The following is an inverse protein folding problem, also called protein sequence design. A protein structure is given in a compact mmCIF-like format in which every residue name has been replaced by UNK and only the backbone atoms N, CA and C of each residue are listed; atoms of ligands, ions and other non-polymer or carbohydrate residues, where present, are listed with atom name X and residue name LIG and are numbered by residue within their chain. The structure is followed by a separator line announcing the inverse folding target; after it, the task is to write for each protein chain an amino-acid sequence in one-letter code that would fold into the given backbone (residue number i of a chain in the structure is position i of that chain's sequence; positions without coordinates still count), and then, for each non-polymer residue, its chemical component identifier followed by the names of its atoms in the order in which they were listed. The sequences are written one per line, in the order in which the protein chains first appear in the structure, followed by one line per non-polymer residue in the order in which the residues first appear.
data_IF_441385768689
#
_entry.id   IF_441385768689
#
_cell.length_a   1.000
_cell.length_b   1.000
_cell.length_c   1.000
_cell.angle_alpha   90.00
_cell.angle_beta   90.00
_cell.angle_gamma   90.00
#
_symmetry.space_group_name_H-M   'P 1'
#
loop_
_entity.id
_entity.type
_entity.pdbx_description
1 polymer ?
#
# COMPACT_ATOMS: atom_id res chain seq x y z
N UNK A 1 -3.29 5.95 -21.66
CA UNK A 1 -2.50 7.01 -21.08
C UNK A 1 -2.97 7.45 -19.78
N UNK A 2 -1.92 7.97 -19.13
CA UNK A 2 -2.43 8.40 -17.62
C UNK A 2 -2.42 10.07 -17.87
N UNK A 3 -3.46 10.79 -17.77
CA UNK A 3 -3.28 12.29 -17.63
C UNK A 3 -3.48 12.76 -16.24
N UNK A 4 -2.53 13.63 -16.14
CA UNK A 4 -2.24 14.32 -14.32
C UNK A 4 -2.83 15.83 -15.03
N UNK A 5 -2.67 16.41 -15.84
CA UNK A 5 -3.03 17.81 -16.42
C UNK A 5 -4.69 18.66 -15.35
N UNK A 6 -4.40 19.71 -15.31
CA UNK A 6 -5.49 20.28 -14.08
C UNK A 6 -6.73 20.06 -14.42
N UNK A 7 -7.01 20.29 -16.02
CA UNK A 7 -8.81 19.87 -16.39
C UNK A 7 -8.97 18.40 -16.10
N UNK A 8 -7.75 17.49 -16.64
CA UNK A 8 -8.48 16.07 -16.30
C UNK A 8 -8.29 15.52 -14.75
N UNK A 9 -7.81 15.81 -14.24
CA UNK A 9 -8.04 15.31 -12.69
C UNK A 9 -9.03 16.32 -12.15
N UNK A 10 -9.48 17.32 -12.19
CA UNK A 10 -10.65 17.86 -11.86
C UNK A 10 -12.09 17.19 -12.39
N UNK A 11 -12.04 16.91 -13.53
CA UNK A 11 -12.96 15.93 -14.67
C UNK A 11 -13.38 14.48 -14.36
N UNK A 12 -12.28 13.92 -13.97
CA UNK A 12 -11.96 12.80 -13.11
C UNK A 12 -12.46 12.53 -11.69
N UNK A 13 -12.20 13.78 -10.78
CA UNK A 13 -13.00 13.64 -9.97
C UNK A 13 -14.47 14.02 -9.60
N UNK A 14 -15.01 15.37 -10.69
CA UNK A 14 -16.35 14.58 -11.14
C UNK A 14 -16.61 13.72 -11.32
N UNK A 15 -16.15 13.28 -12.05
CA UNK A 15 -17.05 11.54 -12.74
C UNK A 15 -16.85 10.58 -11.74
N UNK A 16 -16.06 10.52 -10.63
CA UNK A 16 -15.88 9.66 -9.54
C UNK A 16 -17.11 9.95 -8.86
N UNK A 17 -17.31 11.19 -8.64
CA UNK A 17 -18.23 11.71 -7.60
C UNK A 17 -19.80 11.65 -8.18
N UNK A 18 -19.65 11.46 -9.45
CA UNK A 18 -21.39 11.16 -10.37
C UNK A 18 -21.35 10.05 -10.43
N UNK A 19 -19.84 8.97 -9.95
CA UNK A 19 -20.37 7.04 -10.19
C UNK A 19 -20.77 7.07 -8.78
N UNK A 20 -20.20 7.66 -7.82
CA UNK A 20 -20.68 7.05 -6.31
C UNK A 20 -21.30 7.76 -5.67
N UNK A 21 -22.26 8.78 -6.65
CA UNK A 21 -23.45 9.19 -6.32
C UNK A 21 -23.37 10.16 -4.56
N UNK A 22 -22.34 10.62 -4.32
CA UNK A 22 -22.10 11.86 -3.37
C UNK A 22 -21.26 13.21 -3.82
N UNK A 23 -21.50 14.06 -3.32
CA UNK A 23 -21.11 15.65 -3.48
C UNK A 23 -19.51 15.89 -2.55
N UNK A 24 -18.70 15.05 -2.01
CA UNK A 24 -17.54 14.93 -1.77
C UNK A 24 -16.71 13.16 -1.55
N UNK A 25 -15.40 13.39 -2.11
CA UNK A 25 -14.54 12.56 -1.27
C UNK A 25 -13.91 12.47 -0.16
N UNK A 26 -14.10 12.38 0.60
CA UNK A 26 -13.17 12.24 2.02
C UNK A 26 -11.60 12.02 2.04
N UNK A 27 -10.92 11.13 1.04
CA UNK A 27 -9.77 11.39 0.72
C UNK A 27 -9.29 10.71 -0.82
N UNK A 28 -9.00 11.57 -1.26
CA UNK A 28 -8.01 11.41 -3.28
C UNK A 28 -7.12 11.74 -3.51
N UNK A 29 -6.50 10.51 -4.20
CA UNK A 29 -5.41 10.27 -4.65
C UNK A 29 -4.85 10.08 -6.13
N UNK A 30 -3.55 10.85 -6.46
CA UNK A 30 -3.56 10.77 -7.89
C UNK A 30 -2.66 9.10 -7.67
N UNK A 31 -2.74 8.19 -8.86
CA UNK A 31 -2.42 6.73 -8.63
C UNK A 31 -0.97 6.51 -9.03
N UNK A 32 -0.49 7.27 -10.15
CA UNK A 32 0.88 7.72 -10.01
C UNK A 32 1.39 8.92 -10.72
N UNK A 33 2.57 8.78 -10.25
CA UNK A 33 3.51 10.33 -10.82
C UNK A 33 3.34 10.48 -12.79
N UNK A 34 3.20 11.57 -13.06
CA UNK A 34 3.17 11.53 -14.94
C UNK A 34 4.85 12.66 -14.82
N UNK A 35 4.87 11.95 -16.46
CA UNK A 35 6.29 12.60 -16.14
C UNK A 35 6.03 13.95 -17.55
N UNK A 36 4.74 13.77 -18.42
CA UNK A 36 4.27 14.48 -19.40
C UNK A 36 3.69 15.67 -18.64
N UNK A 37 3.48 15.33 -17.64
CA UNK A 37 2.61 16.90 -16.66
C UNK A 37 3.63 17.66 -15.82
N UNK A 38 3.62 18.75 -15.88
CA UNK A 38 4.08 19.77 -14.60
C UNK A 38 3.38 19.05 -13.20
N UNK A 39 4.17 18.58 -12.24
CA UNK A 39 3.27 18.42 -10.89
C UNK A 39 2.80 19.67 -9.98
N UNK A 40 3.28 20.54 -10.40
CA UNK A 40 2.28 21.88 -9.75
C UNK A 40 0.55 21.80 -10.27
N UNK A 41 0.45 21.54 -11.45
CA UNK A 41 -0.90 21.67 -12.20
C UNK A 41 -1.49 20.34 -11.88
N UNK A 42 -1.23 19.10 -11.46
CA UNK A 42 -1.95 18.41 -10.57
C UNK A 42 -2.04 18.62 -9.06
N UNK A 43 -1.43 19.85 -8.32
CA UNK A 43 -1.54 19.51 -6.82
C UNK A 43 -2.01 20.63 -7.17
N UNK A 44 -2.59 22.10 -8.07
CA UNK A 44 -3.53 23.08 -8.26
C UNK A 44 -4.97 22.11 -7.99
N UNK A 45 -4.62 21.50 -9.16
CA UNK A 45 -6.10 20.83 -9.22
C UNK A 45 -6.76 20.34 -7.74
N UNK A 46 -5.89 19.35 -6.88
CA UNK A 46 -6.10 18.66 -6.10
C UNK A 46 -6.60 20.26 -5.12
N UNK A 47 -6.21 21.27 -4.96
CA UNK A 47 -5.90 22.40 -4.13
C UNK A 47 -7.50 23.12 -4.26
N UNK A 48 -7.59 22.94 -5.96
CA UNK A 48 -9.23 23.35 -6.38
C UNK A 48 -10.56 23.08 -5.70
N UNK A 49 -10.04 21.43 -5.74
CA UNK A 49 -11.01 19.96 -5.37
C UNK A 49 -10.98 20.72 -3.80
N UNK A 50 -10.32 20.79 -3.24
CA UNK A 50 -10.41 20.89 -1.80
C UNK A 50 -11.30 22.25 -1.40
N UNK A 51 -10.80 23.01 -2.14
CA UNK A 51 -11.40 24.70 -1.27
C UNK A 51 -12.87 24.52 -2.29
N UNK A 52 -13.04 23.53 -3.45
CA UNK A 52 -14.27 23.66 -3.90
C UNK A 52 -15.03 22.47 -2.74
N UNK A 53 -14.66 21.92 -1.57
CA UNK A 53 -15.52 21.34 -1.30
C UNK A 53 -15.45 19.58 -1.40
N UNK A 54 -14.93 19.65 -2.85
CA UNK A 54 -15.30 18.17 -3.45
C UNK A 54 -14.55 16.93 -2.87
N UNK A 55 -12.93 17.59 -2.42
CA UNK A 55 -12.65 16.53 -2.06
C UNK A 55 -11.95 17.03 -0.45
N UNK A 56 -12.02 16.33 0.70
CA UNK A 56 -11.54 16.80 2.02
C UNK A 56 -10.34 16.71 2.17
N UNK A 57 -8.96 15.60 1.98
CA UNK A 57 -8.15 15.51 1.72
C UNK A 57 -7.31 14.82 0.49
N UNK A 58 -6.40 15.24 -0.27
CA UNK A 58 -5.69 14.66 -1.11
C UNK A 58 -4.58 14.02 -0.90
N UNK A 59 -3.86 13.01 -1.66
CA UNK A 59 -2.73 12.45 -1.46
C UNK A 59 -1.72 11.96 -2.61
N UNK A 60 -1.31 11.17 -2.72
CA UNK A 60 -0.10 10.56 -4.16
C UNK A 60 -0.05 8.95 -3.91
N UNK A 61 0.18 8.46 -4.52
CA UNK A 61 0.48 7.28 -4.44
C UNK A 61 1.94 6.86 -6.21
N UNK A 62 2.97 5.97 -5.15
CA UNK A 62 3.65 5.89 -5.79
C UNK A 62 5.08 6.65 -6.14
N UNK A 63 4.85 7.95 -5.00
CA UNK A 63 6.15 9.17 -5.48
C UNK A 63 6.87 8.48 -4.80
N UNK A 64 8.30 9.12 -5.04
CA UNK A 64 9.64 8.79 -4.48
C UNK A 64 9.58 10.31 -3.60
N UNK A 65 10.96 10.17 -2.91
CA UNK A 65 10.97 11.24 -1.65
C UNK A 65 10.94 12.66 -2.36
N UNK A 66 11.39 12.81 -3.35
CA UNK A 66 11.83 14.39 -4.31
C UNK A 66 10.44 14.57 -4.44
N UNK A 67 9.53 13.73 -5.56
CA UNK A 67 8.36 13.84 -5.48
C UNK A 67 6.81 14.64 -4.70
N UNK A 68 7.36 13.81 -3.19
CA UNK A 68 6.69 13.78 -2.47
C UNK A 68 6.88 15.83 -1.82
N UNK A 69 8.27 16.03 -1.57
CA UNK A 69 8.51 17.09 -1.28
C UNK A 69 8.36 18.40 -2.83
N UNK A 70 8.10 17.66 -3.55
CA UNK A 70 7.71 18.97 -5.05
C UNK A 70 5.97 19.36 -4.75
N UNK A 71 5.80 18.15 -4.68
CA UNK A 71 4.27 18.29 -4.02
C UNK A 71 4.19 18.79 -3.14
N UNK A 72 4.16 18.98 -1.83
CA UNK A 72 4.31 19.81 -1.20
C UNK A 72 4.22 21.42 -0.88
N UNK A 73 4.80 21.79 -1.67
CA UNK A 73 5.12 22.83 -2.17
C UNK A 73 4.23 23.66 -2.62
N UNK A 74 3.08 22.61 -3.44
CA UNK A 74 2.17 23.37 -3.94
C UNK A 74 0.83 23.15 -3.57
N UNK A 75 0.60 21.71 -2.73
CA UNK A 75 -0.68 20.99 -1.91
C UNK A 75 -0.12 20.29 -0.73
N UNK A 76 -0.77 20.10 0.37
CA UNK A 76 -0.83 19.88 1.68
C UNK A 76 -1.01 18.00 1.43
N UNK A 77 -0.32 17.31 0.63
CA UNK A 77 -0.69 16.21 0.64
C UNK A 77 -0.74 15.16 1.73
N UNK A 78 -1.54 14.74 2.40
CA UNK A 78 -1.45 13.72 3.38
C UNK A 78 -1.16 12.61 3.42
N UNK A 79 -1.35 11.80 2.60
CA UNK A 79 -0.63 10.37 2.16
C UNK A 79 0.06 9.84 1.20
N UNK A 80 1.16 9.25 1.12
CA UNK A 80 1.62 8.50 0.21
C UNK A 80 1.31 7.01 -0.09
N UNK A 81 0.82 6.41 -1.07
CA UNK A 81 0.21 4.87 -1.00
C UNK A 81 1.43 4.20 -1.87
N UNK A 82 2.05 3.57 -1.30
CA UNK A 82 3.24 2.75 -1.53
C UNK A 82 3.76 1.44 -1.09
N UNK A 83 4.31 0.50 -2.25
CA UNK A 83 4.78 -1.12 -2.04
C UNK A 83 5.48 -1.50 -0.63
N UNK A 84 5.07 -2.06 0.03
CA UNK A 84 5.84 -2.22 1.22
C UNK A 84 5.16 -3.86 1.93
N UNK A 85 6.43 -4.38 2.51
CA UNK A 85 5.85 -5.59 2.92
C UNK A 85 7.28 -5.95 3.61
N UNK A 86 7.06 -7.40 4.41
CA UNK A 86 8.51 -8.20 4.50
C UNK A 86 9.41 -8.37 3.57
N UNK A 87 9.11 -8.48 2.03
CA UNK A 87 9.98 -8.16 1.13
C UNK A 87 10.61 -7.21 0.45
N UNK A 88 9.78 -6.32 0.92
CA UNK A 88 10.04 -4.82 -0.36
C UNK A 88 9.82 -3.80 0.73
N UNK A 89 11.07 -3.72 1.30
CA UNK A 89 11.50 -2.49 3.05
C UNK A 89 12.12 -1.10 2.84
N UNK A 90 12.20 -1.03 0.75
CA UNK A 90 13.07 -0.14 0.57
C UNK A 90 12.58 1.20 1.18
N UNK A 91 11.10 2.04 1.09
CA UNK A 91 10.96 3.15 1.85
C UNK A 91 11.46 3.32 3.11
N UNK A 92 11.72 2.70 3.82
CA UNK A 92 12.59 2.53 4.85
C UNK A 92 13.16 3.28 5.17
N UNK A 93 14.16 3.72 3.94
CA UNK A 93 15.61 4.55 4.32
C UNK A 93 15.13 6.02 4.34
N UNK A 94 14.12 6.63 3.84
CA UNK A 94 14.01 7.89 3.23
C UNK A 94 12.36 8.51 3.36
N UNK A 95 11.47 7.95 2.49
CA UNK A 95 10.31 8.13 2.67
C UNK A 95 9.77 8.33 4.13
N UNK A 96 9.60 6.66 4.53
CA UNK A 96 8.80 6.65 6.03
C UNK A 96 9.69 7.55 7.39
N UNK A 97 10.77 7.67 7.10
CA UNK A 97 11.43 8.95 8.15
C UNK A 97 11.20 10.18 7.49
N UNK A 98 11.10 10.48 6.42
CA UNK A 98 10.42 12.07 5.77
C UNK A 98 9.13 12.18 6.22
N UNK A 99 8.06 10.87 6.53
CA UNK A 99 6.98 11.19 6.28
C UNK A 99 6.64 11.07 7.88
N UNK A 100 6.97 10.62 8.61
CA UNK A 100 7.37 10.75 10.24
C UNK A 100 7.40 12.09 11.03
N UNK A 101 8.70 12.78 10.34
CA UNK A 101 8.83 13.67 10.42
C UNK A 101 7.76 14.80 10.00
N UNK A 102 6.92 14.55 9.28
CA UNK A 102 6.54 15.97 8.30
C UNK A 102 4.39 15.34 8.99
N UNK A 103 4.69 14.57 9.85
CA UNK A 103 2.96 13.96 9.71
C UNK A 103 2.36 13.70 8.29
N UNK A 104 3.16 12.92 7.38
CA UNK A 104 2.14 12.36 6.72
C UNK A 104 2.02 10.83 6.86
N UNK A 105 0.64 10.45 6.56
CA UNK A 105 0.54 8.55 6.42
C UNK A 105 1.16 8.03 5.31
N UNK A 106 1.22 6.93 5.41
CA UNK A 106 2.22 5.70 4.79
C UNK A 106 0.70 5.05 4.72
N UNK A 107 0.55 4.69 3.53
CA UNK A 107 -0.79 3.27 3.04
C UNK A 107 -0.14 2.19 2.25
N UNK A 108 0.33 1.31 3.05
CA UNK A 108 0.90 0.25 2.12
C UNK A 108 0.14 -1.15 1.65
N UNK A 109 0.67 -0.98 0.53
CA UNK A 109 0.19 -2.05 -0.83
C UNK A 109 0.94 -3.14 -1.02
N UNK A 110 0.30 -4.28 -1.37
CA UNK A 110 0.36 -5.38 -1.47
C UNK A 110 1.34 -5.90 -0.25
N UNK A 111 1.07 -6.38 1.23
CA UNK A 111 1.70 -6.27 2.41
C UNK A 111 1.96 -7.62 1.93
N UNK A 112 1.24 -8.68 1.47
CA UNK A 112 1.43 -10.15 1.40
C UNK A 112 2.00 -10.76 -0.05
N UNK A 113 3.05 -9.56 -0.40
CA UNK A 113 3.68 -10.14 -1.79
C UNK A 113 2.84 -10.64 -2.76
N UNK A 114 1.57 -9.89 -3.55
CA UNK A 114 0.59 -10.65 -4.26
C UNK A 114 -0.08 -12.47 -3.72
N UNK A 115 0.42 -12.90 -2.45
CA UNK A 115 0.38 -13.75 -1.62
C UNK A 115 1.26 -14.61 -1.64
N UNK A 116 2.63 -14.19 -2.16
CA UNK A 116 3.78 -15.25 -1.80
C UNK A 116 3.62 -15.21 -0.25
N UNK A 117 3.52 -14.11 0.76
CA UNK A 117 3.44 -14.39 2.19
C UNK A 117 2.22 -14.63 2.57
N UNK A 118 1.16 -15.74 2.27
CA UNK A 118 0.33 -16.22 2.93
C UNK A 118 0.65 -18.11 3.14
N UNK A 119 1.97 -18.26 2.70
CA UNK A 119 2.20 -19.66 2.51
C UNK A 119 1.89 -20.79 1.52
N UNK A 120 1.01 -20.35 0.69
CA UNK A 120 0.19 -21.12 -0.03
C UNK A 120 0.59 -21.92 -1.26
N UNK A 121 2.08 -20.99 -1.68
CA UNK A 121 2.53 -20.95 -2.75
C UNK A 121 3.59 -22.63 -2.87
N UNK A 122 3.53 -23.44 -3.71
CA UNK A 122 3.72 -24.64 -4.11
C UNK A 122 5.35 -24.65 -5.03
N UNK A 123 6.48 -24.97 -4.49
CA UNK A 123 7.61 -24.15 -5.46
C UNK A 123 7.36 -25.38 -6.71
N UNK A 124 7.13 -26.59 -6.39
CA UNK A 124 6.45 -27.47 -7.76
C UNK A 124 5.56 -27.06 -8.63
N UNK A 125 4.46 -26.87 -8.10
CA UNK A 125 3.42 -26.31 -9.10
C UNK A 125 3.52 -25.16 -9.50
N UNK A 126 3.74 -24.74 -10.88
CA UNK A 126 3.73 -23.65 -11.24
C UNK A 126 2.23 -23.09 -11.49
N UNK A 127 2.28 -21.34 -12.11
CA UNK A 127 1.30 -20.41 -11.78
C UNK A 127 0.43 -21.27 -13.28
N UNK A 128 -0.66 -20.88 -13.02
CA UNK A 128 -1.73 -20.84 -14.28
C UNK A 128 -1.56 -20.46 -15.30
N UNK A 129 -1.68 -20.13 -16.34
CA UNK A 129 -1.84 -19.78 -17.56
C UNK A 129 -2.10 -18.56 -17.46
N UNK A 130 -1.69 -17.50 -18.09
CA UNK A 130 -2.25 -15.96 -18.15
C UNK A 130 -2.18 -15.15 -16.61
N UNK A 131 -1.45 -16.09 -15.80
CA UNK A 131 -1.03 -15.10 -14.04
C UNK A 131 -0.25 -14.60 -13.93
N UNK A 132 -0.34 -13.40 -14.31
CA UNK A 132 1.14 -11.97 -14.48
C UNK A 132 1.94 -12.34 -13.30
N UNK A 133 1.72 -13.04 -12.56
CA UNK A 133 2.97 -13.52 -11.64
C UNK A 133 4.42 -14.10 -11.72
N UNK A 134 4.17 -14.66 -13.00
CA UNK A 134 5.03 -15.91 -13.79
C UNK A 134 6.33 -15.36 -13.82
N UNK A 135 5.84 -14.11 -14.89
CA UNK A 135 7.48 -12.94 -14.94
C UNK A 135 8.28 -12.60 -13.93
N UNK A 136 7.50 -12.65 -13.10
CA UNK A 136 8.28 -11.50 -11.44
C UNK A 136 9.17 -12.74 -11.02
N UNK A 137 10.23 -11.85 -10.25
CA UNK A 137 11.06 -12.63 -10.22
C UNK A 137 10.89 -13.25 -8.76
N UNK A 138 9.90 -12.70 -7.89
CA UNK A 138 9.30 -13.15 -6.40
C UNK A 138 9.16 -14.61 -6.74
N UNK A 139 8.48 -15.00 -7.69
CA UNK A 139 7.44 -16.61 -8.14
C UNK A 139 8.14 -17.58 -8.80
N UNK A 140 9.68 -17.13 -8.94
CA UNK A 140 10.72 -18.47 -9.48
C UNK A 140 10.62 -19.19 -8.19
N UNK A 141 10.80 -20.15 -8.59
CA UNK A 141 10.90 -21.62 -7.46
C UNK A 141 11.69 -21.33 -6.04
N UNK A 142 13.37 -21.05 -6.59
CA UNK A 142 14.32 -20.87 -5.39
C UNK A 142 13.62 -20.00 -4.82
N UNK A 143 12.88 -18.77 -5.65
CA UNK A 143 12.47 -17.76 -4.24
C UNK A 143 11.10 -18.02 -3.80
N UNK A 144 10.30 -18.73 -4.11
CA UNK A 144 9.44 -19.84 -3.31
C UNK A 144 9.70 -20.54 -2.63
N UNK A 145 10.84 -21.46 -2.74
CA UNK A 145 11.65 -22.20 -1.36
C UNK A 145 11.86 -21.01 -0.57
N UNK A 146 12.93 -19.97 -0.67
CA UNK A 146 13.41 -19.16 0.72
C UNK A 146 11.78 -18.54 1.01
N UNK A 147 11.17 -18.35 0.51
CA UNK A 147 10.06 -17.59 1.53
C UNK A 147 9.39 -18.70 2.48
N UNK A 148 9.00 -19.67 1.65
CA UNK A 148 8.29 -21.28 2.36
C UNK A 148 9.33 -21.05 3.77
N UNK A 149 10.92 -21.23 3.49
CA UNK A 149 11.66 -21.29 4.83
C UNK A 149 11.39 -20.41 5.40
N UNK A 150 11.79 -19.28 5.27
CA UNK A 150 11.26 -17.87 5.72
C UNK A 150 10.19 -17.89 6.89
N UNK A 151 8.46 -18.12 6.21
CA UNK A 151 7.42 -18.48 7.04
C UNK A 151 7.57 -19.44 7.83
N UNK A 152 8.22 -20.86 7.60
CA UNK A 152 8.68 -21.83 8.24
C UNK A 152 9.35 -21.59 9.87
N UNK A 153 10.11 -20.54 9.73
CA UNK A 153 10.92 -19.90 10.96
C UNK A 153 9.60 -19.01 12.19
N UNK A 154 8.90 -18.14 11.07
CA UNK A 154 7.76 -17.70 12.09
C UNK A 154 6.46 -17.93 11.99
N UNK A 155 5.96 -19.31 11.64
CA UNK A 155 4.81 -19.94 12.21
C UNK A 155 4.47 -20.37 13.72
N UNK A 156 5.90 -20.58 14.27
CA UNK A 156 5.35 -20.74 15.92
C UNK A 156 4.77 -18.98 16.26
N UNK A 157 5.13 -18.42 16.24
CA UNK A 157 4.29 -16.92 16.32
C UNK A 157 3.41 -16.70 16.18
N UNK A 158 2.78 -17.52 15.16
CA UNK A 158 1.68 -17.20 14.21
C UNK A 158 0.80 -18.08 15.50
N UNK A 159 1.41 -19.73 15.75
CA UNK A 159 0.57 -20.89 16.23
C UNK A 159 0.53 -19.95 17.93
N UNK A 160 1.39 -19.51 18.55
CA UNK A 160 1.27 -18.74 19.63
C UNK A 160 -0.21 -18.03 19.89
N UNK A 161 0.17 -16.91 18.89
CA UNK A 161 -0.88 -15.67 19.14
C UNK A 161 -2.62 -16.64 18.29
N UNK A 162 -2.41 -18.05 17.87
CA UNK A 162 -3.93 -18.63 17.74
C UNK A 162 -4.71 -18.14 16.26
N UNK A 163 -3.07 -17.12 15.66
CA UNK A 163 -3.89 -16.95 14.23
C UNK A 163 -2.95 -17.63 12.72
N UNK A 164 -3.72 -17.18 11.52
CA UNK A 164 -3.13 -17.21 10.88
C UNK A 164 -1.56 -16.32 10.16
N UNK A 165 -0.81 -17.42 9.33
CA UNK A 165 0.34 -16.22 9.11
C UNK A 165 0.03 -15.24 8.09
N UNK A 166 -1.11 -15.38 7.46
CA UNK A 166 -1.22 -14.07 6.94
C UNK A 166 -1.79 -13.02 7.45
N UNK A 167 -2.97 -13.00 8.80
CA UNK A 167 -3.02 -12.65 10.06
C UNK A 167 -1.28 -12.20 10.18
N UNK A 168 -0.23 -12.84 10.98
CA UNK A 168 0.75 -12.32 11.17
C UNK A 168 1.95 -11.32 10.80
N UNK A 169 2.18 -11.63 8.96
CA UNK A 169 2.16 -10.84 8.42
C UNK A 169 1.89 -9.31 8.26
N UNK A 170 0.33 -9.85 8.66
CA UNK A 170 -0.35 -8.33 8.06
C UNK A 170 -0.20 -7.34 9.63
N UNK A 171 -0.17 -7.94 10.50
CA UNK A 171 0.22 -7.56 12.02
C UNK A 171 1.39 -6.70 12.29
N UNK A 172 2.80 -7.75 11.40
CA UNK A 172 3.87 -7.15 11.42
C UNK A 172 3.43 -6.09 10.49
N UNK A 173 3.38 -6.15 9.56
CA UNK A 173 3.42 -4.70 8.84
C UNK A 173 2.43 -3.81 9.09
N UNK A 174 1.58 -3.93 9.73
CA UNK A 174 1.08 -2.76 10.62
C UNK A 174 1.79 -2.02 12.07
N UNK A 175 2.63 -2.84 12.60
CA UNK A 175 3.52 -2.38 13.53
C UNK A 175 5.07 -2.14 12.63
N UNK A 176 5.09 -1.62 11.73
CA UNK A 176 6.46 -1.02 11.63
C UNK A 176 6.51 0.34 11.56
N UNK A 177 7.56 0.62 12.25
CA UNK A 177 7.35 2.04 12.54
C UNK A 177 6.91 3.43 11.11
N UNK A 178 6.02 4.28 11.57
CA UNK A 178 5.13 5.12 10.23
C UNK A 178 4.54 4.55 8.79
N UNK A 179 4.42 3.02 9.33
CA UNK A 179 3.27 2.40 8.47
C UNK A 179 2.16 2.96 9.03
N UNK A 180 1.18 3.66 8.30
CA UNK A 180 -0.08 4.11 9.22
C UNK A 180 -1.23 3.11 8.71
N UNK A 181 -1.26 2.79 7.32
CA UNK A 181 -2.16 1.88 7.05
C UNK A 181 -1.93 0.64 6.45
N UNK A 182 -2.65 -0.26 6.29
CA UNK A 182 -2.18 -1.67 5.63
C UNK A 182 -3.34 -2.22 4.60
N UNK A 183 -3.03 -2.06 3.32
CA UNK A 183 -3.94 -2.72 2.01
C UNK A 183 -4.10 -3.50 1.73
N UNK A 184 -4.64 -4.22 2.53
CA UNK A 184 -5.10 -6.39 1.81
C UNK A 184 -5.85 -6.59 1.41
N UNK A 185 -5.76 -7.05 -0.14
CA UNK A 185 -6.72 -7.59 -0.85
C UNK A 185 -7.75 -8.77 -0.40
N UNK A 186 -8.96 -8.60 -0.43
CA UNK A 186 -10.03 -9.58 -0.35
C UNK A 186 -11.04 -9.83 -1.69
N UNK A 187 -11.19 -11.43 -1.92
CA UNK A 187 -12.00 -11.91 -2.82
C UNK A 187 -13.47 -12.56 -1.87
N UNK A 188 -13.25 -12.45 -1.04
CA UNK A 188 -14.45 -13.04 0.16
C UNK A 188 -14.68 -12.11 1.01
N UNK A 189 -16.08 -12.19 1.44
CA UNK A 189 -16.41 -11.70 3.15
C UNK A 189 -15.15 -12.20 4.04
N UNK A 190 -14.80 -13.49 3.97
CA UNK A 190 -14.21 -14.17 5.09
C UNK A 190 -12.78 -13.68 5.09
N UNK A 191 -12.42 -13.30 3.68
CA UNK A 191 -10.66 -13.10 3.70
C UNK A 191 -11.13 -11.30 4.04
N UNK A 192 -11.97 -11.03 4.11
CA UNK A 192 -11.93 -9.64 4.36
C UNK A 192 -12.26 -9.47 5.92
N UNK A 193 -12.62 -10.12 6.62
CA UNK A 193 -12.84 -10.20 7.96
C UNK A 193 -11.79 -10.90 8.52
N UNK A 194 -11.20 -12.01 8.46
CA UNK A 194 -9.58 -12.49 8.21
C UNK A 194 -9.07 -12.00 8.17
N UNK A 195 -8.46 -11.10 7.13
CA UNK A 195 -7.50 -9.67 7.02
C UNK A 195 -7.50 -8.64 8.17
N UNK A 196 -9.29 -8.03 8.40
CA UNK A 196 -9.42 -6.99 9.62
C UNK A 196 -8.84 -7.26 10.90
N UNK A 197 -9.02 -8.93 11.56
CA UNK A 197 -8.33 -9.26 12.25
C UNK A 197 -6.84 -9.24 12.77
N UNK A 198 -6.31 -9.02 11.49
CA UNK A 198 -4.90 -8.83 12.07
C UNK A 198 -4.67 -7.38 12.69
N UNK A 199 -5.18 -6.27 12.78
CA UNK A 199 -5.46 -5.14 13.65
C UNK A 199 -5.49 -5.74 15.08
N UNK A 200 -5.97 -6.78 15.61
CA UNK A 200 -6.19 -7.35 16.81
C UNK A 200 -5.30 -7.59 17.66
N UNK A 201 -3.91 -8.01 16.85
CA UNK A 201 -3.19 -8.82 17.47
C UNK A 201 -2.00 -7.96 17.29
N UNK A 202 -1.14 -8.29 19.16
CA UNK A 202 -0.54 -7.64 20.05
C UNK A 202 0.68 -8.14 20.05
N UNK A 203 2.06 -7.59 18.66
CA UNK A 203 3.14 -8.48 18.99
C UNK A 203 4.31 -7.91 19.77
N UNK A 204 4.80 -9.03 20.56
CA UNK A 204 6.13 -8.03 21.54
C UNK A 204 7.29 -7.36 20.59
N UNK A 205 7.93 -6.51 21.02
CA UNK A 205 9.37 -6.19 20.36
C UNK A 205 10.00 -7.09 19.76
N UNK A 206 10.26 -8.13 20.60
CA UNK A 206 11.21 -9.64 20.47
C UNK A 206 10.42 -10.21 19.18
N UNK A 207 9.32 -10.37 19.09
CA UNK A 207 8.56 -11.24 18.10
C UNK A 207 8.75 -10.47 16.82
N UNK A 208 8.20 -8.77 16.90
CA UNK A 208 8.38 -8.20 15.56
C UNK A 208 10.05 -7.96 15.14
N UNK A 209 10.97 -7.90 16.06
CA UNK A 209 12.63 -7.87 15.94
C UNK A 209 12.92 -9.60 15.42
N UNK A 210 12.35 -10.30 15.55
CA UNK A 210 12.63 -12.05 15.36
C UNK A 210 11.91 -12.32 13.85
N UNK A 211 10.75 -11.40 13.43
CA UNK A 211 10.29 -11.63 12.16
C UNK A 211 11.21 -10.72 11.34
#
# INVERSE_FOLDING_TARGET
YLKADKNSVIQECEDSLRRLGTDYIDYYQQHWPVDDTPMEETMEALDRLKDQGKIRAGGVCNYSLEQMKEALKTFPIEANQLPYSMMKRDIEKDIVPFARENNKSILAYSPLQRGLLSGKFNPDTPLAEGDNRKDSAYFKTHNIQKVNHFLSKIRPIAEEHNVSLVQLVLSWTLHQPGITFVLAGARTPEHAEENAKASDIVLSKEQINTI
#
